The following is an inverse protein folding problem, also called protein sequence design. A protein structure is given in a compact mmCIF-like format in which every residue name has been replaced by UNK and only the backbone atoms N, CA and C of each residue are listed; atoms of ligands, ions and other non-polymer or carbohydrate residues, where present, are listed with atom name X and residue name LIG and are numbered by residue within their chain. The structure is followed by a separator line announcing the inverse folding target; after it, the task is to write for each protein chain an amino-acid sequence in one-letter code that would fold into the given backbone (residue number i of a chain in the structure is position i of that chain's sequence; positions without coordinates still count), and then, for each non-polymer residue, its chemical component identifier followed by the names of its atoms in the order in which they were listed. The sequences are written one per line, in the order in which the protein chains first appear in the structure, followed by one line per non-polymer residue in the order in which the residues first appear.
data_IF_789487064827
#
_entry.id   IF_789487064827
#
_cell.length_a   1.000
_cell.length_b   1.000
_cell.length_c   1.000
_cell.angle_alpha   90.00
_cell.angle_beta   90.00
_cell.angle_gamma   90.00
#
_symmetry.space_group_name_H-M   'P 1'
#
loop_
_entity.id
_entity.type
_entity.pdbx_description
1 polymer ?
#
# COMPACT_ATOMS: atom_id res chain seq x y z
N UNK A 1 -3.68 -10.02 10.09
CA UNK A 1 -3.63 -8.50 9.77
C UNK A 1 -2.27 -8.36 9.81
N UNK A 2 -1.30 -7.36 8.33
CA UNK A 2 -0.01 -7.11 8.70
C UNK A 2 -0.34 -5.52 8.96
N UNK A 3 0.66 -5.68 9.75
CA UNK A 3 0.40 -3.70 9.94
C UNK A 3 2.11 -2.85 9.60
N UNK A 4 1.34 -1.90 8.66
CA UNK A 4 2.33 -1.11 7.36
C UNK A 4 2.97 -0.01 8.24
N UNK A 5 4.10 0.33 8.08
CA UNK A 5 4.13 1.72 8.77
C UNK A 5 4.69 2.46 7.52
N UNK A 6 3.88 3.67 7.32
CA UNK A 6 3.53 4.50 6.40
C UNK A 6 4.69 5.30 6.21
N UNK A 7 5.04 5.53 5.10
CA UNK A 7 6.28 6.59 4.88
C UNK A 7 7.54 6.37 5.57
N UNK A 8 8.09 5.18 5.74
CA UNK A 8 9.78 5.03 6.07
C UNK A 8 10.34 5.68 5.10
N UNK A 9 10.21 6.88 4.53
CA UNK A 9 11.09 7.06 3.52
C UNK A 9 12.65 7.51 3.26
N UNK A 10 13.09 7.16 4.37
CA UNK A 10 14.41 7.86 4.98
C UNK A 10 15.29 6.13 5.58
N UNK A 11 16.75 5.78 5.29
CA UNK A 11 17.19 4.53 5.71
C UNK A 11 17.48 4.38 7.40
N UNK A 12 17.24 5.94 8.04
CA UNK A 12 17.36 5.88 9.56
C UNK A 12 15.78 5.33 9.89
N UNK A 13 14.78 6.26 9.42
CA UNK A 13 13.20 5.71 9.80
C UNK A 13 13.13 4.03 9.29
N UNK A 14 13.59 3.57 8.47
CA UNK A 14 13.78 2.22 7.99
C UNK A 14 14.06 1.21 8.73
N UNK A 15 15.58 1.98 9.42
CA UNK A 15 16.23 1.23 10.70
C UNK A 15 15.59 1.39 12.14
N UNK A 16 15.15 2.16 12.29
CA UNK A 16 13.71 2.65 13.35
C UNK A 16 12.88 1.66 13.84
N UNK A 17 12.30 1.17 12.26
CA UNK A 17 11.39 0.07 12.13
C UNK A 17 11.74 -1.32 12.70
N UNK A 18 10.39 -2.24 13.46
CA UNK A 18 10.23 -3.26 13.31
C UNK A 18 10.47 -4.26 12.52
N UNK A 19 11.39 -5.50 12.63
CA UNK A 19 11.20 -6.11 11.04
C UNK A 19 9.91 -7.02 10.89
N UNK A 20 9.44 -7.09 12.01
CA UNK A 20 8.21 -7.68 12.09
C UNK A 20 6.76 -6.76 11.74
N UNK A 21 7.00 -5.44 11.10
CA UNK A 21 6.18 -4.63 10.41
C UNK A 21 6.31 -5.09 8.91
N UNK A 22 5.23 -4.19 8.56
CA UNK A 22 5.66 -4.01 6.96
C UNK A 22 6.01 -3.03 6.80
N UNK A 23 6.34 -2.27 5.63
CA UNK A 23 6.88 -0.62 4.84
C UNK A 23 6.00 -0.55 3.80
N UNK A 24 5.71 1.02 4.10
CA UNK A 24 5.15 1.53 2.89
C UNK A 24 6.16 3.06 2.81
N UNK A 25 6.41 3.14 1.45
CA UNK A 25 7.83 4.17 1.15
C UNK A 25 7.16 4.76 -0.47
N UNK A 26 7.44 6.01 -0.56
CA UNK A 26 7.18 6.94 -1.64
C UNK A 26 8.91 7.09 -2.89
N UNK A 27 8.07 6.85 -3.95
CA UNK A 27 9.08 6.50 -4.86
C UNK A 27 8.88 7.56 -6.13
N UNK A 28 10.00 8.20 -6.59
CA UNK A 28 10.49 9.10 -7.71
C UNK A 28 11.66 9.07 -8.16
N UNK A 29 11.92 9.56 -9.34
CA UNK A 29 12.90 9.63 -9.98
C UNK A 29 13.82 10.75 -9.74
N UNK A 30 15.16 10.80 -9.79
CA UNK A 30 16.15 11.50 -10.14
C UNK A 30 16.69 11.45 -11.23
N UNK A 31 16.90 11.92 -12.70
CA UNK A 31 17.23 11.97 -13.81
C UNK A 31 17.21 10.05 -14.11
N UNK A 32 18.60 9.18 -13.87
CA UNK A 32 18.40 7.79 -13.79
C UNK A 32 18.19 7.46 -12.57
N UNK A 33 18.15 8.34 -11.46
CA UNK A 33 18.16 7.23 -10.25
C UNK A 33 16.79 6.73 -9.83
N UNK A 34 16.68 5.99 -9.11
CA UNK A 34 15.15 5.74 -8.06
C UNK A 34 15.50 6.93 -6.40
N UNK A 35 14.61 7.36 -6.28
CA UNK A 35 15.11 7.98 -5.13
C UNK A 35 13.71 7.91 -4.10
N UNK A 36 13.63 8.03 -2.68
CA UNK A 36 12.20 7.70 -2.03
C UNK A 36 12.05 9.36 -1.29
N UNK A 37 11.19 9.85 -1.72
CA UNK A 37 10.63 10.76 -1.49
C UNK A 37 9.04 10.82 -1.86
N UNK A 38 8.37 12.05 -1.15
CA UNK A 38 6.93 12.06 -1.19
C UNK A 38 6.22 13.29 -2.12
N UNK A 39 6.94 13.88 -1.95
CA UNK A 39 6.70 15.24 -2.53
C UNK A 39 7.17 15.67 -4.11
N UNK A 40 6.71 15.98 -4.87
CA UNK A 40 7.85 16.16 -5.91
C UNK A 40 7.96 17.48 -6.00
N UNK A 41 9.63 17.87 -6.74
CA UNK A 41 10.76 18.35 -7.05
C UNK A 41 11.80 18.69 -5.81
N UNK A 42 11.17 17.92 -5.13
CA UNK A 42 11.96 17.57 -3.94
C UNK A 42 13.17 16.51 -3.77
N UNK A 43 14.52 16.67 -3.42
CA UNK A 43 15.37 15.45 -3.17
C UNK A 43 15.41 14.42 -2.26
N UNK A 44 15.50 12.84 -2.44
CA UNK A 44 15.52 11.96 -1.45
C UNK A 44 16.33 11.04 -1.41
N UNK A 45 16.69 10.19 -0.66
CA UNK A 45 17.76 9.19 -0.52
C UNK A 45 17.82 7.68 -1.60
N UNK A 46 18.32 7.66 -2.40
CA UNK A 46 18.78 6.53 -3.14
C UNK A 46 18.24 5.58 -2.78
N UNK A 47 17.57 4.49 -3.79
CA UNK A 47 16.67 3.77 -2.83
C UNK A 47 17.07 2.59 -2.73
N UNK A 48 18.00 2.31 -3.83
CA UNK A 48 19.09 0.85 -3.83
C UNK A 48 20.11 0.95 -2.92
N UNK A 49 20.20 2.34 -1.79
CA UNK A 49 20.93 2.41 -0.36
C UNK A 49 19.87 1.94 0.43
N UNK A 50 18.89 2.40 0.25
CA UNK A 50 17.72 2.44 1.61
C UNK A 50 17.15 0.77 0.89
N UNK A 51 17.08 0.29 -0.06
CA UNK A 51 16.91 -0.87 -0.32
C UNK A 51 17.62 -2.23 0.01
N UNK A 52 18.68 -1.95 0.41
CA UNK A 52 20.09 -3.09 0.95
C UNK A 52 19.85 -2.70 2.55
N UNK A 53 19.28 -2.21 3.06
CA UNK A 53 18.63 -1.77 4.63
C UNK A 53 17.19 -2.72 4.91
N UNK A 54 16.44 -3.17 3.87
CA UNK A 54 15.25 -3.66 3.63
C UNK A 54 14.74 -5.32 4.37
N UNK A 55 14.76 -5.25 5.65
CA UNK A 55 14.30 -6.95 5.97
C UNK A 55 13.21 -7.32 6.73
N UNK A 56 12.09 -6.53 6.16
CA UNK A 56 11.04 -6.54 6.83
C UNK A 56 10.26 -7.46 6.26
N UNK A 57 8.99 -7.30 6.77
CA UNK A 57 7.85 -8.41 5.70
C UNK A 57 6.88 -7.65 4.71
N UNK A 58 6.34 -7.13 4.04
CA UNK A 58 5.32 -6.54 3.29
C UNK A 58 6.34 -5.08 2.77
N UNK A 59 6.53 -5.09 1.40
CA UNK A 59 6.94 -4.21 1.00
C UNK A 59 5.82 -3.51 0.36
N UNK A 60 5.31 -2.08 0.69
CA UNK A 60 4.52 -1.31 -0.39
C UNK A 60 5.27 0.04 -0.86
N UNK A 61 5.31 -0.49 -2.17
CA UNK A 61 5.87 0.22 -3.42
C UNK A 61 4.95 1.54 -4.04
N UNK A 62 4.72 2.80 -3.12
CA UNK A 62 3.97 4.03 -3.49
C UNK A 62 4.74 4.57 -4.71
N UNK A 63 4.10 4.49 -5.81
CA UNK A 63 4.45 5.16 -6.80
C UNK A 63 4.01 6.54 -7.06
N UNK A 64 5.09 7.65 -7.19
CA UNK A 64 4.30 8.92 -7.00
C UNK A 64 4.44 9.54 -8.35
N UNK A 65 5.23 8.63 -9.60
CA UNK A 65 5.12 9.14 -11.02
C UNK A 65 4.97 8.04 -11.49
N UNK A 66 4.40 7.74 -13.46
CA UNK A 66 4.23 6.37 -13.86
C UNK A 66 6.00 6.18 -15.03
N UNK A 67 6.04 4.80 -14.80
CA UNK A 67 7.32 4.53 -15.71
C UNK A 67 8.50 3.64 -14.67
N UNK A 68 8.38 3.87 -13.35
CA UNK A 68 9.49 2.89 -12.99
C UNK A 68 8.95 1.65 -12.58
N UNK A 69 7.78 1.14 -12.71
CA UNK A 69 7.18 -0.15 -12.32
C UNK A 69 8.61 -1.38 -13.12
N UNK A 70 9.19 -1.14 -14.52
CA UNK A 70 9.93 -2.26 -14.74
C UNK A 70 11.60 -1.95 -14.14
N UNK A 71 11.72 -1.05 -13.89
CA UNK A 71 13.01 -0.82 -13.07
C UNK A 71 12.86 -1.28 -11.28
N UNK A 72 11.41 -1.21 -11.24
CA UNK A 72 11.43 -1.56 -9.80
C UNK A 72 11.22 -2.79 -9.70
N UNK A 73 10.60 -3.65 -10.56
CA UNK A 73 10.32 -5.38 -10.66
C UNK A 73 11.81 -5.98 -10.71
N UNK A 74 12.33 -5.15 -11.65
CA UNK A 74 13.73 -6.05 -11.93
C UNK A 74 14.65 -5.54 -10.58
N UNK A 75 14.71 -4.32 -9.52
CA UNK A 75 15.35 -4.36 -8.18
C UNK A 75 14.62 -5.52 -7.53
N UNK A 76 13.31 -5.83 -7.36
CA UNK A 76 12.66 -6.61 -6.14
C UNK A 76 13.20 -7.99 -6.92
N UNK A 77 12.97 -8.38 -8.04
CA UNK A 77 13.84 -10.05 -8.53
C UNK A 77 15.36 -9.94 -8.16
N UNK A 78 16.34 -9.15 -8.53
CA UNK A 78 17.55 -8.63 -7.99
C UNK A 78 17.74 -9.35 -6.71
N UNK A 79 17.16 -8.58 -5.85
CA UNK A 79 17.15 -8.86 -4.12
C UNK A 79 16.52 -9.62 -3.29
N UNK A 80 15.65 -10.63 -4.41
CA UNK A 80 15.07 -12.08 -4.04
C UNK A 80 13.87 -11.41 -2.73
N UNK A 81 13.18 -10.41 -3.30
CA UNK A 81 11.92 -9.43 -2.50
C UNK A 81 10.72 -9.68 -3.31
N UNK A 82 10.02 -10.39 -2.83
CA UNK A 82 8.39 -11.13 -3.22
C UNK A 82 7.61 -10.99 -2.31
N UNK A 83 7.13 -10.42 -1.13
CA UNK A 83 6.55 -9.96 -0.87
C UNK A 83 6.48 -8.17 -0.95
N UNK A 84 5.76 -7.94 -1.58
CA UNK A 84 5.61 -6.90 -2.31
C UNK A 84 4.25 -6.51 -2.84
N UNK A 85 4.55 -5.38 -3.44
CA UNK A 85 2.98 -4.93 -4.47
C UNK A 85 3.41 -3.30 -4.31
N UNK A 86 2.88 -2.96 -5.38
CA UNK A 86 2.59 -1.67 -5.80
C UNK A 86 1.54 -0.94 -5.54
N UNK A 87 1.91 0.37 -5.38
CA UNK A 87 0.54 1.43 -4.63
C UNK A 87 0.37 2.60 -5.44
N UNK A 88 -0.92 3.57 -5.46
CA UNK A 88 -0.72 4.52 -6.72
C UNK A 88 -0.67 4.44 -7.49
N UNK A 89 -0.03 3.55 -8.33
CA UNK A 89 -0.11 3.09 -10.27
C UNK A 89 -1.36 3.88 -10.71
N UNK A 90 -1.14 4.76 -11.45
CA UNK A 90 -1.95 5.63 -12.18
C UNK A 90 -2.93 4.31 -13.30
N UNK A 91 -4.20 4.48 -13.15
CA UNK A 91 -5.06 3.03 -14.11
C UNK A 91 -4.87 3.16 -15.36
N UNK A 92 -4.15 3.41 -16.28
CA UNK A 92 -3.74 3.05 -17.51
C UNK A 92 -2.68 2.10 -16.79
N UNK A 93 -1.66 2.58 -16.16
CA UNK A 93 0.02 1.98 -15.93
C UNK A 93 -0.51 0.91 -14.78
N UNK A 94 -1.31 0.97 -14.15
CA UNK A 94 -1.60 -0.45 -13.36
C UNK A 94 -2.38 -1.32 -14.27
N UNK A 95 -3.20 -1.30 -15.01
CA UNK A 95 -3.74 -2.12 -16.59
C UNK A 95 -2.35 -2.58 -17.32
N UNK A 96 -1.92 -1.68 -17.72
CA UNK A 96 -0.40 -2.45 -18.36
C UNK A 96 0.44 -3.25 -17.65
N UNK A 97 0.42 -2.95 -16.54
CA UNK A 97 1.29 -4.03 -15.46
C UNK A 97 0.54 -5.13 -15.34
N UNK A 98 -0.35 -4.94 -15.06
CA UNK A 98 -1.41 -6.08 -15.01
C UNK A 98 -1.34 -7.44 -16.05
N UNK A 99 -1.49 -6.48 -17.10
CA UNK A 99 -1.48 -7.22 -18.59
C UNK A 99 -0.06 -7.81 -18.92
N UNK A 100 1.06 -7.89 -17.99
CA UNK A 100 2.33 -8.17 -18.29
C UNK A 100 2.93 -9.38 -17.46
N UNK A 101 1.18 -9.26 -16.55
CA UNK A 101 1.67 -10.61 -15.96
C UNK A 101 1.94 -10.66 -14.36
N UNK A 102 2.63 -8.92 -14.22
CA UNK A 102 2.74 -8.77 -12.84
C UNK A 102 1.29 -8.27 -12.35
N UNK A 103 0.91 -9.32 -10.98
CA UNK A 103 -0.53 -9.49 -10.24
C UNK A 103 -0.23 -8.56 -8.84
N UNK A 104 0.84 -8.52 -8.54
CA UNK A 104 1.37 -7.35 -6.92
C UNK A 104 0.79 -6.18 -7.07
N UNK A 105 -0.41 -5.66 -7.29
CA UNK A 105 -0.12 -4.49 -8.08
C UNK A 105 -2.12 -4.31 -6.80
N UNK A 106 -2.33 -2.89 -6.35
CA UNK A 106 -3.48 -2.30 -5.39
C UNK A 106 -4.08 -1.36 -6.14
N UNK A 107 -5.31 -2.20 -6.46
CA UNK A 107 -6.58 -0.95 -7.10
C UNK A 107 -6.93 -0.03 -6.19
N UNK A 108 -7.16 1.24 -5.61
CA UNK A 108 -7.73 2.12 -5.05
C UNK A 108 -9.10 1.52 -5.19
N UNK A 109 -9.53 1.66 -3.85
CA UNK A 109 -11.25 1.27 -3.67
C UNK A 109 -11.37 2.45 -2.39
N UNK A 110 -12.41 3.49 -2.36
CA UNK A 110 -12.65 4.76 -1.45
C UNK A 110 -14.21 5.09 -1.73
N UNK A 111 -14.38 6.48 -0.87
CA UNK A 111 -15.81 6.48 -1.61
C UNK A 111 -15.94 7.34 -2.76
N UNK A 112 -15.16 7.72 -3.17
CA UNK A 112 -14.40 8.24 -4.79
C UNK A 112 -14.27 7.06 -5.74
N UNK A 113 -14.30 5.56 -5.34
CA UNK A 113 -13.70 4.82 -6.37
C UNK A 113 -14.24 3.49 -5.76
N UNK A 114 -15.00 3.02 -6.74
CA UNK A 114 -16.12 1.56 -6.37
C UNK A 114 -15.45 0.55 -6.64
N UNK A 115 -15.99 -0.19 -5.77
CA UNK A 115 -15.53 -1.63 -5.53
C UNK A 115 -15.75 -2.28 -7.20
N UNK A 116 -16.26 -1.98 -8.13
CA UNK A 116 -16.92 -2.55 -9.26
C UNK A 116 -15.83 -2.43 -10.44
N UNK A 117 -14.87 -0.87 -9.99
CA UNK A 117 -13.78 -0.71 -10.82
C UNK A 117 -12.84 -1.67 -10.56
N UNK A 118 -12.38 -2.33 -9.23
CA UNK A 118 -11.69 -3.13 -8.55
C UNK A 118 -11.97 -4.65 -8.95
N UNK A 119 -13.52 -5.20 -9.31
CA UNK A 119 -13.90 -6.23 -9.50
C UNK A 119 -13.55 -6.61 -11.24
N UNK A 120 -13.46 -5.34 -11.93
CA UNK A 120 -13.07 -5.98 -13.68
C UNK A 120 -11.43 -5.81 -13.13
N UNK A 121 -11.09 -6.02 -12.35
CA UNK A 121 -9.21 -6.21 -12.24
C UNK A 121 -9.60 -7.93 -11.68
N UNK A 122 -10.21 -8.55 -10.98
CA UNK A 122 -10.19 -9.62 -10.22
C UNK A 122 -8.97 -10.42 -11.23
N UNK A 123 -8.91 -11.57 -10.61
CA UNK A 123 -7.61 -12.59 -11.16
C UNK A 123 -6.35 -11.85 -11.62
N UNK A 124 -6.30 -10.55 -12.42
CA UNK A 124 -5.36 -9.87 -12.67
C UNK A 124 -4.11 -8.88 -11.49
N UNK A 125 -4.61 -8.85 -10.81
CA UNK A 125 -4.11 -7.66 -9.48
C UNK A 125 -4.54 -8.27 -8.03
N UNK A 126 -4.07 -8.44 -7.24
CA UNK A 126 -3.57 -8.99 -5.73
C UNK A 126 -4.48 -7.97 -5.28
N UNK A 127 -4.40 -6.32 -5.09
CA UNK A 127 -4.40 -6.44 -3.42
C UNK A 127 -5.74 -5.05 -4.02
N UNK A 128 -6.64 -4.65 -3.11
CA UNK A 128 -7.52 -3.32 -3.01
C UNK A 128 -6.95 -2.80 -2.12
N UNK A 129 -6.52 -1.19 -2.46
CA UNK A 129 -6.04 -0.35 -1.04
C UNK A 129 -7.39 0.49 -0.91
N UNK A 130 -7.68 0.44 0.60
CA UNK A 130 -9.22 0.74 0.98
C UNK A 130 -9.23 2.17 1.65
N UNK A 131 -9.29 3.01 1.19
CA UNK A 131 -8.77 4.58 1.82
C UNK A 131 -10.49 4.95 2.15
N UNK A 132 -10.19 5.76 3.43
CA UNK A 132 -11.03 6.01 4.28
C UNK A 132 -11.19 7.61 4.41
N UNK A 133 -11.34 9.27 3.39
CA UNK A 133 -11.25 10.18 3.21
C UNK A 133 -12.37 10.98 4.71
N UNK A 134 -12.99 10.66 4.40
CA UNK A 134 -14.40 10.66 5.78
C UNK A 134 -14.66 9.37 6.29
N UNK A 135 -14.92 8.57 6.19
CA UNK A 135 -15.32 7.52 6.46
C UNK A 135 -15.03 5.98 5.73
N UNK A 136 -14.87 4.94 6.25
CA UNK A 136 -14.85 3.73 5.94
C UNK A 136 -15.95 3.13 4.86
N UNK A 137 -15.66 2.88 3.54
CA UNK A 137 -16.04 3.04 2.41
C UNK A 137 -17.03 1.84 2.03
N UNK A 138 -16.53 0.75 2.87
CA UNK A 138 -17.00 -0.64 2.62
C UNK A 138 -18.36 -1.00 3.81
N UNK A 139 -19.03 -2.02 3.24
CA UNK A 139 -20.20 -2.88 4.15
C UNK A 139 -19.50 -3.74 3.96
N UNK A 140 -20.24 -4.80 5.23
CA UNK A 140 -19.47 -6.55 5.13
C UNK A 140 -19.66 -7.58 3.76
N UNK A 141 -21.32 -7.35 3.02
CA UNK A 141 -21.42 -7.38 1.36
C UNK A 141 -19.83 -7.19 1.09
N UNK A 142 -19.42 -5.78 0.57
CA UNK A 142 -18.78 -5.37 -0.72
C UNK A 142 -17.15 -5.84 -0.22
N UNK A 143 -16.77 -6.24 1.13
CA UNK A 143 -15.77 -6.23 1.32
C UNK A 143 -15.61 -7.65 0.95
N UNK A 144 -16.53 -8.73 1.11
CA UNK A 144 -16.86 -9.82 1.09
C UNK A 144 -16.80 -10.41 -0.17
N UNK A 145 -17.27 -8.99 -1.28
CA UNK A 145 -17.08 -9.70 -2.84
C UNK A 145 -15.99 -9.63 -3.06
N UNK A 146 -15.08 -8.62 -3.16
CA UNK A 146 -13.89 -8.08 -3.12
C UNK A 146 -13.05 -9.36 -2.77
N UNK A 147 -13.13 -10.01 -1.92
CA UNK A 147 -12.40 -10.99 -1.15
C UNK A 147 -12.71 -12.77 -1.93
N UNK A 148 -13.99 -12.92 -2.17
CA UNK A 148 -14.58 -13.60 -3.23
C UNK A 148 -13.52 -14.05 -4.81
N UNK A 149 -13.66 -12.58 -4.44
CA UNK A 149 -12.88 -12.30 -6.34
C UNK A 149 -11.33 -12.59 -6.32
N UNK A 150 -11.06 -12.71 -5.03
CA UNK A 150 -9.62 -13.17 -4.60
C UNK A 150 -8.71 -11.62 -4.35
N UNK A 151 -9.22 -10.72 -3.94
CA UNK A 151 -8.44 -9.69 -3.24
C UNK A 151 -8.36 -9.35 -2.24
N UNK A 152 -6.86 -9.51 -1.75
CA UNK A 152 -6.42 -9.18 -0.31
C UNK A 152 -6.62 -7.37 -0.19
N UNK A 153 -7.47 -6.77 0.95
CA UNK A 153 -7.57 -5.41 1.42
C UNK A 153 -6.41 -5.46 2.71
N UNK A 154 -5.57 -3.83 2.43
CA UNK A 154 -5.05 -3.06 2.71
C UNK A 154 -5.97 -1.87 3.18
N UNK A 155 -5.83 -1.76 4.58
CA UNK A 155 -6.43 -0.49 5.04
C UNK A 155 -5.85 0.80 5.08
N UNK A 156 -6.60 1.73 4.82
CA UNK A 156 -5.80 3.13 5.53
C UNK A 156 -6.81 3.53 6.58
N UNK A 157 -5.19 3.49 7.82
CA UNK A 157 -6.11 4.17 8.54
C UNK A 157 -6.08 5.41 8.86
N UNK A 158 -7.69 5.69 9.47
CA UNK A 158 -8.25 7.40 9.39
C UNK A 158 -6.72 8.74 9.60
N UNK A 159 -5.67 8.32 10.43
CA UNK A 159 -4.42 9.18 10.65
C UNK A 159 -4.11 10.13 9.88
N UNK A 160 -4.13 9.02 8.63
CA UNK A 160 -3.21 9.32 7.70
C UNK A 160 -4.03 9.97 6.52
N UNK A 161 -5.35 10.53 6.98
CA UNK A 161 -6.31 10.93 6.33
C UNK A 161 -6.41 12.34 7.44
N UNK A 162 -5.48 12.87 8.04
CA UNK A 162 -5.76 13.92 9.11
C UNK A 162 -6.48 13.78 10.30
N UNK A 163 -7.09 12.54 10.97
CA UNK A 163 -8.18 12.42 11.29
C UNK A 163 -7.69 11.57 13.08
N UNK A 164 -8.26 11.90 14.04
CA UNK A 164 -7.84 11.49 15.46
C UNK A 164 -7.53 10.13 15.41
N UNK A 165 -6.76 9.58 15.83
CA UNK A 165 -5.99 7.99 15.62
C UNK A 165 -6.75 7.50 17.02
N UNK A 166 -6.30 8.25 18.36
CA UNK A 166 -7.29 7.72 19.71
C UNK A 166 -8.32 7.17 19.62
N UNK A 167 -9.28 8.31 18.75
CA UNK A 167 -10.43 7.63 18.56
C UNK A 167 -11.22 7.14 17.36
N UNK A 168 -10.70 7.43 16.41
CA UNK A 168 -11.13 6.92 15.07
C UNK A 168 -10.38 5.61 14.36
N UNK A 169 -9.23 5.04 15.24
CA UNK A 169 -8.62 3.70 14.69
C UNK A 169 -9.81 2.63 15.96
N UNK A 170 -10.15 3.05 16.79
CA UNK A 170 -11.16 2.11 17.55
C UNK A 170 -12.32 1.93 17.13
N UNK A 171 -13.01 3.05 16.58
CA UNK A 171 -14.18 3.24 16.27
C UNK A 171 -14.09 2.28 14.44
N UNK A 172 -12.96 2.34 13.81
CA UNK A 172 -12.89 1.79 12.19
C UNK A 172 -12.82 0.30 13.12
N UNK A 173 -11.63 -0.04 14.09
CA UNK A 173 -11.95 -1.37 14.58
C UNK A 173 -13.23 -2.11 14.72
N UNK A 174 -13.90 -1.58 15.17
CA UNK A 174 -15.44 -1.60 16.02
C UNK A 174 -16.46 -2.43 14.84
N UNK A 175 -16.26 -0.91 13.83
CA UNK A 175 -17.03 -0.99 12.59
C UNK A 175 -16.41 -2.95 11.52
N UNK A 176 -14.95 -2.55 11.51
CA UNK A 176 -14.66 -3.91 10.91
C UNK A 176 -15.36 -5.30 11.21
N UNK A 177 -15.35 -5.50 12.92
CA UNK A 177 -15.32 -6.14 13.63
C UNK A 177 -17.18 -6.61 13.68
N UNK A 178 -17.90 -5.59 13.57
CA UNK A 178 -19.20 -5.49 13.60
C UNK A 178 -19.84 -6.04 11.70
N UNK A 179 -19.15 -5.54 10.85
CA UNK A 179 -19.25 -6.06 9.84
C UNK A 179 -18.44 -7.61 9.43
N UNK A 180 -18.13 -7.93 10.09
CA UNK A 180 -16.95 -9.19 9.71
C UNK A 180 -16.08 -8.95 8.85
N UNK A 181 -15.42 -8.00 8.89
CA UNK A 181 -14.51 -7.60 8.02
C UNK A 181 -13.41 -7.99 8.42
N UNK A 182 -12.60 -8.89 7.84
CA UNK A 182 -11.27 -9.00 8.24
C UNK A 182 -10.05 -9.10 6.94
N UNK A 183 -9.67 -7.85 7.32
CA UNK A 183 -8.29 -7.26 6.46
C UNK A 183 -6.66 -8.07 6.36
N UNK A 184 -6.58 -8.69 5.03
CA UNK A 184 -4.86 -8.28 4.93
C UNK A 184 -3.70 -7.59 5.89
N UNK A 185 -3.81 -6.60 5.55
CA UNK A 185 -2.92 -5.42 5.82
C UNK A 185 -3.45 -4.31 6.83
N UNK A 186 -3.00 -3.07 7.39
CA UNK A 186 -3.50 -1.93 7.51
C UNK A 186 -2.38 -1.23 7.55
N UNK A 187 -1.79 -0.02 6.63
CA UNK A 187 -1.37 0.97 6.93
C UNK A 187 -1.49 1.86 7.77
N UNK A 188 -0.61 2.59 8.66
CA UNK A 188 -0.49 3.49 9.88
C UNK A 188 0.99 4.27 10.17
N UNK A 189 0.47 5.04 10.65
CA UNK A 189 1.23 6.22 11.57
C UNK A 189 1.26 5.13 13.02
N UNK A 190 0.34 4.83 13.31
CA UNK A 190 -0.06 4.23 14.90
C UNK A 190 -0.22 2.81 15.06
N UNK A 191 1.25 2.30 15.00
CA UNK A 191 0.95 0.31 14.71
C UNK A 191 0.64 -0.41 16.42
N UNK A 192 1.06 0.90 17.32
CA UNK A 192 0.07 -0.04 18.70
C UNK A 192 -1.25 0.28 18.77
N UNK A 193 -1.73 0.97 18.11
CA UNK A 193 -3.41 1.18 18.07
C UNK A 193 -3.89 0.17 17.13
N UNK A 194 -3.42 -0.38 16.04
CA UNK A 194 -3.93 -1.89 15.31
C UNK A 194 -3.44 -3.21 15.79
N UNK A 195 -2.65 -3.16 17.00
CA UNK A 195 -2.43 -4.46 17.63
C UNK A 195 -3.27 -5.29 18.14
#
# INVERSE_FOLDING_TARGET
MIVIRHRRNTLADLRATSADLGIELDLRSRGEELIVHHDAFADGERFEDWLAGFRHRTLILNVKEEGLEDRLIALMRERGIEDYFFLDQSFPFLVRTANRGESRCAVRVSEFESIDTALRLAGRIQWAWVDCFTRFPLDGAQARRLQDAGFKLCLVSPELQGRDAGREIPVLRALLAREGIVAEAVCTKEPELWR
#
